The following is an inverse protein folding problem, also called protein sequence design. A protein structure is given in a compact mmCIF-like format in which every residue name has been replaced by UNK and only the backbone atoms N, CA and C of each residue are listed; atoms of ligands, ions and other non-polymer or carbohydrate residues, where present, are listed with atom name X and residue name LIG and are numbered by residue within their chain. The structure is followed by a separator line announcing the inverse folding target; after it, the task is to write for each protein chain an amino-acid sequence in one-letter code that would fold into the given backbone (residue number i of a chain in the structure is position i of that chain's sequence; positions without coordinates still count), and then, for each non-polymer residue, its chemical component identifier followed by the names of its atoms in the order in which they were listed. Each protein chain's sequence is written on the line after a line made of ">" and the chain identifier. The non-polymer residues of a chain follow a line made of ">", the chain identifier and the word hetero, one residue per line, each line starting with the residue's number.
data_IF_198592746174
#
_entry.id   IF_198592746174
#
_cell.length_a   1.000
_cell.length_b   1.000
_cell.length_c   1.000
_cell.angle_alpha   90.00
_cell.angle_beta   90.00
_cell.angle_gamma   90.00
#
_symmetry.space_group_name_H-M   'P 1'
#
loop_
_entity.id
_entity.type
_entity.pdbx_description
1 polymer ?
#
# COMPACT_ATOMS: atom_id res chain seq x y z
N UNK A 1 2.53 -58.84 -49.55
CA UNK A 1 2.23 -58.56 -49.91
C UNK A 1 3.23 -57.24 -48.99
N UNK A 2 3.72 -56.65 -49.53
CA UNK A 2 4.80 -55.25 -48.84
C UNK A 2 5.19 -54.96 -47.02
N UNK A 3 6.15 -55.37 -47.01
CA UNK A 3 6.98 -54.74 -47.15
C UNK A 3 7.02 -53.88 -45.51
N UNK A 4 8.16 -53.79 -44.60
CA UNK A 4 8.83 -53.63 -43.52
C UNK A 4 9.28 -51.92 -44.42
N UNK A 5 9.23 -50.87 -43.10
CA UNK A 5 9.90 -49.91 -42.91
C UNK A 5 9.79 -48.44 -41.89
N UNK A 6 11.05 -48.68 -41.15
CA UNK A 6 11.76 -47.45 -40.38
C UNK A 6 11.11 -47.14 -39.58
N UNK A 7 11.91 -46.88 -38.05
CA UNK A 7 11.95 -46.64 -37.39
C UNK A 7 11.86 -44.37 -37.38
N UNK A 8 10.85 -43.81 -36.27
CA UNK A 8 12.12 -42.57 -35.79
C UNK A 8 11.44 -42.51 -34.11
N UNK A 9 12.86 -42.21 -33.09
CA UNK A 9 12.83 -42.22 -32.22
C UNK A 9 13.00 -40.59 -32.33
N UNK A 10 11.96 -39.81 -31.80
CA UNK A 10 12.38 -38.20 -32.03
C UNK A 10 12.50 -37.72 -30.43
N UNK A 11 13.87 -38.26 -30.36
CA UNK A 11 14.79 -37.24 -29.35
C UNK A 11 14.84 -35.41 -29.34
N UNK A 12 13.77 -35.64 -28.42
CA UNK A 12 13.47 -34.03 -27.89
C UNK A 12 14.75 -33.87 -26.91
N UNK A 13 16.14 -32.92 -27.10
CA UNK A 13 16.89 -32.67 -26.36
C UNK A 13 16.93 -31.85 -25.16
N UNK A 14 17.32 -32.23 -24.44
CA UNK A 14 17.21 -31.22 -22.87
C UNK A 14 17.52 -29.71 -23.43
N UNK A 15 16.47 -28.81 -22.58
CA UNK A 15 16.49 -27.32 -22.41
C UNK A 15 16.93 -27.22 -21.14
N UNK A 16 18.54 -27.73 -20.68
CA UNK A 16 18.96 -27.27 -19.63
C UNK A 16 19.25 -25.62 -19.69
N UNK A 17 17.86 -24.79 -19.36
CA UNK A 17 17.76 -23.78 -19.47
C UNK A 17 18.43 -22.91 -17.80
N UNK A 18 19.42 -22.91 -17.56
CA UNK A 18 20.33 -22.45 -16.30
C UNK A 18 18.86 -21.45 -15.82
N UNK A 19 18.46 -22.11 -14.62
CA UNK A 19 17.48 -20.85 -14.12
C UNK A 19 18.77 -20.18 -13.37
N UNK A 20 19.52 -18.99 -13.96
CA UNK A 20 19.72 -17.86 -13.33
C UNK A 20 19.03 -17.62 -11.38
N UNK A 21 19.56 -17.45 -10.50
CA UNK A 21 18.98 -16.88 -9.35
C UNK A 21 18.51 -15.45 -9.51
N UNK A 22 17.52 -15.05 -10.07
CA UNK A 22 16.90 -13.38 -10.08
C UNK A 22 17.40 -13.22 -8.78
N UNK A 23 19.11 -12.41 -8.47
CA UNK A 23 18.87 -11.44 -7.80
C UNK A 23 18.38 -10.62 -7.85
N UNK A 24 16.47 -10.49 -7.81
CA UNK A 24 16.28 -9.47 -7.31
C UNK A 24 16.80 -8.50 -6.44
N UNK A 25 17.58 -7.23 -6.58
CA UNK A 25 17.98 -6.08 -5.78
C UNK A 25 16.81 -5.62 -5.39
N UNK A 26 15.94 -6.41 -4.26
CA UNK A 26 14.80 -5.53 -3.60
C UNK A 26 15.75 -4.96 -2.52
N UNK A 27 15.83 -3.70 -2.96
CA UNK A 27 15.89 -2.47 -2.25
C UNK A 27 14.57 -2.27 -1.56
N UNK A 28 14.15 -3.25 -0.39
CA UNK A 28 13.41 -3.27 0.57
C UNK A 28 14.15 -2.25 1.30
N UNK A 29 13.78 -1.08 1.21
CA UNK A 29 13.54 -0.09 2.26
C UNK A 29 13.24 -0.52 3.42
N UNK A 30 14.12 -0.78 4.31
CA UNK A 30 13.63 -1.75 5.75
C UNK A 30 13.03 -0.65 6.09
N UNK A 31 11.24 0.11 6.09
CA UNK A 31 10.95 0.60 7.64
C UNK A 31 11.35 0.18 8.85
N UNK A 32 11.72 1.20 8.94
CA UNK A 32 12.66 1.13 10.79
C UNK A 32 11.82 1.08 11.86
N UNK A 33 10.38 1.52 11.41
CA UNK A 33 9.32 0.77 11.83
C UNK A 33 8.57 -0.33 12.12
N UNK A 34 7.99 -0.77 13.44
CA UNK A 34 6.97 -1.69 13.03
C UNK A 34 5.51 -1.55 13.36
N UNK A 35 4.85 -2.10 11.98
CA UNK A 35 3.20 -1.23 12.19
C UNK A 35 2.51 -2.59 12.49
N UNK A 36 1.72 -2.06 14.06
CA UNK A 36 1.15 -3.29 14.54
C UNK A 36 -0.99 -3.05 14.47
N UNK A 37 -1.35 -3.83 14.11
CA UNK A 37 -2.75 -4.26 13.93
C UNK A 37 -3.21 -4.26 14.73
N UNK A 38 -4.44 -3.33 15.52
CA UNK A 38 -5.48 -3.98 16.48
C UNK A 38 -7.23 -4.01 15.92
N UNK A 39 -7.49 -5.36 15.45
CA UNK A 39 -8.67 -4.99 14.63
C UNK A 39 -9.73 -5.08 16.01
N UNK A 40 -9.38 -5.19 17.26
CA UNK A 40 -10.64 -4.73 18.13
C UNK A 40 -10.82 -3.42 18.65
N UNK A 41 -9.77 -2.67 18.33
CA UNK A 41 -10.24 -0.71 18.51
C UNK A 41 -10.16 0.14 17.03
N UNK A 42 -9.94 -0.51 15.83
CA UNK A 42 -10.42 -0.74 14.33
C UNK A 42 -8.71 0.41 14.15
N UNK A 43 -7.50 0.20 14.80
CA UNK A 43 -6.58 1.03 14.85
C UNK A 43 -5.20 0.51 14.38
N UNK A 44 -4.54 0.94 13.23
CA UNK A 44 -3.25 0.80 13.07
C UNK A 44 -2.41 1.24 13.94
N UNK A 45 -0.97 0.91 14.07
CA UNK A 45 -0.24 1.95 15.21
C UNK A 45 1.40 1.48 14.89
N UNK A 46 2.17 2.95 15.27
CA UNK A 46 3.81 2.11 15.41
C UNK A 46 3.81 2.96 17.23
N UNK A 47 4.60 1.98 17.45
CA UNK A 47 4.99 2.28 18.97
C UNK A 47 6.12 3.51 18.81
N UNK A 48 6.32 3.91 19.41
CA UNK A 48 7.59 4.82 19.10
C UNK A 48 8.25 5.88 20.71
N UNK A 49 8.92 5.28 21.24
CA UNK A 49 9.21 5.64 22.60
C UNK A 49 8.41 5.62 23.51
N UNK A 50 7.71 6.92 24.20
CA UNK A 50 6.46 6.55 24.99
C UNK A 50 5.24 7.60 24.36
N UNK A 51 5.77 7.42 23.39
CA UNK A 51 4.40 8.10 22.34
C UNK A 51 3.79 6.70 20.96
N UNK A 52 2.50 7.12 20.62
CA UNK A 52 2.34 6.54 19.55
C UNK A 52 1.59 7.16 18.17
N UNK A 53 1.63 6.12 17.07
CA UNK A 53 1.48 7.19 16.06
C UNK A 53 0.44 6.37 15.44
N UNK A 54 -0.76 6.69 15.31
CA UNK A 54 -2.07 5.92 15.21
C UNK A 54 -2.91 6.05 13.78
N UNK A 55 -3.62 5.32 13.33
CA UNK A 55 -4.80 5.51 12.13
C UNK A 55 -5.49 4.85 12.65
N UNK A 56 -6.82 5.46 12.75
CA UNK A 56 -8.40 4.93 13.50
C UNK A 56 -9.11 4.69 11.61
N UNK A 57 -9.74 3.79 11.71
CA UNK A 57 -10.77 3.31 11.03
C UNK A 57 -11.85 2.89 11.15
N UNK A 58 -12.82 2.67 10.33
CA UNK A 58 -14.28 2.12 10.86
C UNK A 58 -14.67 1.03 9.82
N UNK A 59 -15.46 0.02 9.90
CA UNK A 59 -15.95 -1.16 9.08
C UNK A 59 -17.35 -0.99 8.96
N UNK A 60 -17.91 -0.40 7.59
CA UNK A 60 -19.55 -0.48 8.01
C UNK A 60 -20.00 -1.40 6.68
N UNK A 61 -20.29 -2.87 6.90
CA UNK A 61 -20.14 -3.94 6.09
C UNK A 61 -19.01 -4.20 5.49
N UNK A 62 -18.73 -3.89 3.80
CA UNK A 62 -17.70 -4.20 2.55
C UNK A 62 -16.86 -2.99 3.01
N UNK A 63 -17.17 -1.72 3.13
CA UNK A 63 -16.40 -0.49 3.37
C UNK A 63 -15.89 -0.22 4.66
N UNK A 64 -14.44 -0.36 4.51
CA UNK A 64 -13.56 -0.03 5.00
C UNK A 64 -13.06 1.60 5.47
N UNK A 65 -13.75 2.82 5.86
CA UNK A 65 -13.82 3.95 6.09
C UNK A 65 -12.47 4.39 6.91
N UNK A 66 -11.36 5.06 5.73
CA UNK A 66 -9.88 5.97 7.08
C UNK A 66 -10.11 6.81 7.70
N UNK A 67 -10.18 6.86 8.99
CA UNK A 67 -10.95 8.61 9.84
C UNK A 67 -9.94 9.42 10.06
N UNK A 68 -9.06 9.05 10.31
CA UNK A 68 -7.58 9.91 11.05
C UNK A 68 -6.26 9.26 11.39
N UNK A 69 -5.22 9.97 11.02
CA UNK A 69 -4.36 9.90 11.36
C UNK A 69 -3.85 10.48 12.16
N UNK A 70 -3.04 10.14 13.68
CA UNK A 70 -2.04 11.15 14.14
C UNK A 70 -0.88 10.53 14.48
N UNK A 71 -0.05 11.50 14.08
CA UNK A 71 1.54 11.65 14.26
C UNK A 71 2.07 12.16 15.46
N UNK A 72 2.65 11.57 16.64
CA UNK A 72 3.43 12.98 17.29
C UNK A 72 4.21 13.91 16.62
N UNK A 73 4.27 15.37 16.45
CA UNK A 73 5.15 16.27 16.25
C UNK A 73 6.56 16.01 15.49
N UNK A 74 7.00 15.55 16.89
CA UNK A 74 8.48 15.17 17.43
C UNK A 74 9.12 14.08 16.05
N UNK A 75 8.01 13.58 15.56
CA UNK A 75 8.52 12.42 14.80
C UNK A 75 7.78 12.76 13.06
N UNK A 76 7.67 13.70 12.74
CA UNK A 76 6.78 14.15 11.46
C UNK A 76 7.90 13.83 10.51
N UNK A 77 7.56 14.15 9.11
CA UNK A 77 9.21 13.76 8.23
C UNK A 77 9.79 12.69 8.28
N UNK A 78 8.94 11.80 9.38
CA UNK A 78 10.13 10.21 8.46
C UNK A 78 9.48 9.11 8.42
N UNK A 79 8.27 9.86 7.52
CA UNK A 79 7.39 8.35 6.52
C UNK A 79 6.59 7.58 7.55
N UNK A 80 6.44 7.75 8.86
CA UNK A 80 5.47 6.76 9.87
C UNK A 80 4.40 6.86 9.10
N UNK A 81 3.52 8.21 8.56
CA UNK A 81 2.01 8.41 7.72
C UNK A 81 1.91 7.82 6.93
N UNK A 82 3.39 7.78 6.10
CA UNK A 82 3.43 6.51 4.70
C UNK A 82 3.23 5.24 4.58
N UNK A 83 4.31 4.66 6.15
CA UNK A 83 3.80 3.47 6.36
C UNK A 83 2.82 2.91 6.54
N UNK A 84 1.78 3.51 8.12
CA UNK A 84 0.48 3.24 8.22
C UNK A 84 -0.78 3.42 7.05
N UNK A 85 -0.33 4.04 6.11
CA UNK A 85 -1.56 4.15 5.44
C UNK A 85 -0.98 3.38 3.80
N UNK A 86 0.15 2.34 3.62
CA UNK A 86 -0.12 1.68 3.14
C UNK A 86 -0.21 0.44 3.44
N UNK A 87 -0.06 0.18 4.76
CA UNK A 87 -0.62 -0.93 5.41
C UNK A 87 -1.76 -0.78 5.57
N UNK A 88 -2.31 0.36 6.20
CA UNK A 88 -4.40 0.29 5.90
C UNK A 88 -5.11 -0.07 4.23
N UNK A 89 -4.16 0.00 3.49
CA UNK A 89 -4.26 0.09 1.92
C UNK A 89 -3.99 -1.69 1.72
N UNK A 90 -3.11 -1.96 2.14
CA UNK A 90 -2.63 -3.84 1.49
C UNK A 90 -3.93 -4.12 2.63
N UNK A 91 -3.95 -4.15 3.94
CA UNK A 91 -4.92 -4.52 4.60
C UNK A 91 -6.62 -4.59 3.48
N UNK A 92 -6.81 -3.50 3.28
CA UNK A 92 -8.18 -3.50 2.82
C UNK A 92 -8.06 -4.23 1.56
N UNK A 93 -7.26 -4.00 0.70
CA UNK A 93 -7.36 -5.36 -0.38
C UNK A 93 -6.97 -6.13 -0.49
N UNK A 94 -6.43 -6.93 0.53
CA UNK A 94 -6.39 -8.23 1.05
C UNK A 94 -7.48 -9.31 1.87
N UNK A 95 -7.91 -7.92 2.53
CA UNK A 95 -9.23 -8.18 2.96
C UNK A 95 -10.71 -8.07 2.01
N UNK A 96 -10.18 -7.52 1.22
CA UNK A 96 -11.69 -7.26 -0.21
C UNK A 96 -12.21 -6.55 0.20
N UNK A 97 -12.33 -5.12 1.00
CA UNK A 97 -12.45 -3.78 1.73
C UNK A 97 -12.62 -2.60 0.44
N UNK A 98 -13.67 -2.29 0.48
CA UNK A 98 -13.82 -1.04 -0.23
C UNK A 98 -13.18 0.20 0.60
N UNK A 99 -12.48 1.65 0.06
CA UNK A 99 -11.89 2.21 0.70
C UNK A 99 -12.42 3.51 0.73
N UNK A 100 -13.03 4.29 1.52
CA UNK A 100 -13.81 5.52 1.73
C UNK A 100 -12.83 6.11 2.71
N UNK A 101 -11.69 7.14 1.78
CA UNK A 101 -10.98 7.87 2.42
C UNK A 101 -11.56 9.41 3.37
N UNK A 102 -12.31 9.42 5.07
CA UNK A 102 -12.42 10.95 5.32
C UNK A 102 -11.44 11.48 6.03
N UNK A 103 -10.30 10.46 6.01
CA UNK A 103 -9.14 11.59 6.60
C UNK A 103 -8.10 12.10 5.12
N UNK A 104 -8.17 13.56 5.56
CA UNK A 104 -7.10 14.41 4.22
C UNK A 104 -6.25 13.76 3.84
N UNK A 105 -5.21 13.42 4.44
CA UNK A 105 -3.76 12.84 4.40
C UNK A 105 -4.00 11.53 3.36
N UNK A 106 -5.18 10.81 3.98
CA UNK A 106 -4.93 9.64 3.10
C UNK A 106 -5.50 9.53 1.76
N UNK A 107 -6.14 10.75 1.72
CA UNK A 107 -6.96 11.02 -0.18
C UNK A 107 -5.46 11.47 -0.72
N UNK A 108 -5.00 12.70 0.42
CA UNK A 108 -3.30 12.87 -0.83
C UNK A 108 -2.74 12.04 -1.16
N UNK A 109 -2.66 10.87 -0.28
CA UNK A 109 -1.63 10.08 -0.10
C UNK A 109 -2.21 9.20 -1.65
N UNK A 110 -3.29 8.90 -1.74
CA UNK A 110 -4.28 8.25 -2.74
C UNK A 110 -4.07 8.91 -4.43
N UNK A 111 -4.12 9.99 -3.97
CA UNK A 111 -4.30 10.57 -5.13
C UNK A 111 -2.63 11.08 -5.67
N UNK A 112 -1.04 10.75 -4.95
CA UNK A 112 -0.12 10.76 -5.38
C UNK A 112 0.31 9.24 -5.55
N UNK A 113 -0.26 8.31 -5.23
CA UNK A 113 -0.35 6.91 -5.56
C UNK A 113 -1.26 5.95 -6.19
N UNK A 114 -2.08 6.28 -7.00
CA UNK A 114 -3.11 5.68 -7.92
C UNK A 114 -2.42 4.94 -8.74
N UNK A 115 -3.09 3.83 -8.53
CA UNK A 115 -2.62 2.63 -9.23
C UNK A 115 -4.28 2.14 -9.66
N UNK A 116 -3.98 1.00 -10.83
CA UNK A 116 -5.29 0.31 -11.13
C UNK A 116 -6.13 -0.36 -9.84
N UNK A 117 -5.24 -1.25 -9.17
CA UNK A 117 -6.01 -1.62 -7.81
C UNK A 117 -6.23 -1.04 -6.94
N UNK A 118 -5.86 0.08 -6.37
CA UNK A 118 -6.52 1.35 -5.46
C UNK A 118 -7.78 1.61 -6.43
N UNK A 119 -7.89 2.24 -7.30
CA UNK A 119 -9.04 2.20 -8.09
C UNK A 119 -10.00 2.11 -8.14
N UNK A 120 -9.66 0.41 -8.09
CA UNK A 120 -11.17 -0.75 -8.03
C UNK A 120 -11.47 -0.72 -6.73
N UNK A 121 -11.03 0.00 -5.55
CA UNK A 121 -11.43 -0.42 -4.16
C UNK A 121 -11.97 1.17 -3.60
N UNK A 122 -11.28 2.29 -4.50
CA UNK A 122 -11.47 3.42 -3.40
C UNK A 122 -12.77 4.07 -3.60
N UNK A 123 -14.15 4.28 -3.15
CA UNK A 123 -15.28 4.48 -3.29
C UNK A 123 -15.21 5.98 -3.17
N UNK A 124 -14.73 6.97 -2.35
CA UNK A 124 -15.00 7.71 -1.87
C UNK A 124 -14.15 8.37 -0.99
N UNK A 125 -14.41 9.72 -0.52
CA UNK A 125 -15.16 10.66 -0.87
C UNK A 125 -15.13 11.27 -2.47
N UNK A 126 -16.72 11.40 -2.66
CA UNK A 126 -16.65 11.92 -4.38
C UNK A 126 -15.54 12.98 -4.78
N UNK A 127 -14.96 13.91 -4.22
CA UNK A 127 -14.03 15.27 -4.13
C UNK A 127 -12.72 14.50 -5.02
N UNK A 128 -12.43 13.04 -5.24
CA UNK A 128 -11.33 12.57 -4.79
C UNK A 128 -11.06 11.84 -6.31
N UNK A 129 -12.32 11.79 -7.15
CA UNK A 129 -12.18 10.82 -8.73
C UNK A 129 -11.90 12.63 -9.32
N UNK A 130 -11.75 13.61 -9.29
CA UNK A 130 -11.83 14.92 -9.94
C UNK A 130 -10.83 15.60 -10.02
N UNK A 131 -9.87 15.42 -8.92
CA UNK A 131 -8.75 16.15 -8.93
C UNK A 131 -7.44 15.48 -10.30
N UNK A 132 -7.22 16.12 -11.20
CA UNK A 132 -6.58 15.78 -12.20
C UNK A 132 -4.82 16.71 -11.46
N UNK A 133 -4.45 16.13 -10.63
CA UNK A 133 -3.15 16.66 -9.68
C UNK A 133 -2.01 16.18 -10.89
N UNK A 134 -0.74 17.04 -10.86
CA UNK A 134 -0.13 16.72 -12.11
C UNK A 134 1.25 15.66 -11.18
N UNK A 135 1.77 15.22 -12.03
CA UNK A 135 2.67 14.09 -11.55
C UNK A 135 3.79 14.26 -11.19
N UNK A 136 4.35 14.74 -10.29
CA UNK A 136 5.36 15.06 -9.90
C UNK A 136 5.46 14.56 -8.40
N UNK A 137 6.18 12.78 -8.53
CA UNK A 137 5.66 12.56 -7.46
C UNK A 137 6.92 12.40 -6.32
N UNK A 138 8.24 12.86 -6.70
CA UNK A 138 8.86 12.96 -6.01
C UNK A 138 8.95 14.41 -5.41
N UNK A 139 7.75 15.30 -5.48
CA UNK A 139 8.25 16.96 -4.84
C UNK A 139 6.39 17.06 -4.27
N UNK A 140 5.38 15.68 -3.94
CA UNK A 140 4.84 15.63 -3.30
C UNK A 140 4.98 14.57 -1.97
N UNK A 141 5.83 13.77 -2.20
CA UNK A 141 6.18 12.81 -1.04
C UNK A 141 6.74 13.97 0.23
N UNK A 142 7.83 15.35 -0.32
CA UNK A 142 8.17 15.86 0.75
C UNK A 142 7.18 16.91 1.20
N UNK A 143 5.87 17.13 0.26
CA UNK A 143 5.05 18.13 0.77
C UNK A 143 4.19 17.23 2.08
N UNK A 144 4.14 15.95 1.73
CA UNK A 144 3.26 15.03 2.65
C UNK A 144 3.21 15.17 3.92
N UNK A 145 4.85 14.98 4.01
CA UNK A 145 5.78 14.70 5.05
C UNK A 145 5.53 16.49 6.09
N UNK A 146 4.97 17.18 5.65
CA UNK A 146 5.17 18.52 6.49
C UNK A 146 3.28 18.54 7.11
N UNK A 147 2.44 18.42 6.66
CA UNK A 147 1.53 18.95 6.75
C UNK A 147 0.05 17.47 7.66
N UNK A 148 1.29 17.00 8.20
CA UNK A 148 0.63 15.60 9.27
C UNK A 148 -0.15 16.19 10.78
N UNK A 149 -1.30 15.93 10.43
CA UNK A 149 -1.95 16.13 12.02
C UNK A 149 -2.15 17.63 12.39
N UNK A 150 -3.04 18.82 11.56
CA UNK A 150 -3.44 19.81 12.14
C UNK A 150 -4.91 19.14 12.89
N UNK A 151 -4.96 18.14 14.14
CA UNK A 151 -6.37 18.31 15.15
C UNK A 151 -5.81 18.03 16.14
N UNK A 152 -5.15 18.36 17.19
CA UNK A 152 -5.09 18.31 17.96
C UNK A 152 -6.72 19.49 18.41
N UNK A 153 -7.82 18.89 18.53
CA UNK A 153 -8.66 19.76 19.13
C UNK A 153 -8.47 19.36 20.44
N UNK A 154 -8.37 20.23 21.46
CA UNK A 154 -8.41 20.43 22.84
C UNK A 154 -9.93 20.31 23.49
#
# INVERSE_FOLDING_TARGET
>A
MRNMIISNLTKIRNCSSLLIPVKFPHYFSRSLYDVRHNPKNRLFYVQIEEKQATLNYKIEGIIMNLLSIKIPKTHKGQGIAKLLTKTAFTYAINNNYYLYLTCSYTQKYYLAHKNKQLMAKVVGPTEIKNSNFTNDKKKFDAILDQEDSTTEKK
#
